data_IF_719233828475
#
_entry.id   IF_719233828475
#
_cell.length_a   1.000
_cell.length_b   1.000
_cell.length_c   1.000
_cell.angle_alpha   90.00
_cell.angle_beta   90.00
_cell.angle_gamma   90.00
#
_symmetry.space_group_name_H-M   'P 1'
#
loop_
_entity.id
_entity.type
_entity.pdbx_description
1 polymer ?
#
# COMPACT_ATOMS: atom_id res chain seq x y z
N UNK A 1 -3.26 -4.26 12.96
CA UNK A 1 -4.74 -3.52 12.89
C UNK A 1 -5.42 -5.03 13.32
N UNK A 2 -6.06 -4.48 14.80
CA UNK A 2 -7.07 -5.18 15.37
C UNK A 2 -8.06 -4.91 15.22
N UNK A 3 -9.67 -5.55 15.31
CA UNK A 3 -10.93 -5.19 15.12
C UNK A 3 -11.58 -6.19 14.70
N UNK A 4 -12.91 -6.19 14.53
CA UNK A 4 -13.82 -7.03 13.79
C UNK A 4 -13.61 -7.57 12.60
N UNK A 5 -14.21 -8.70 12.11
CA UNK A 5 -13.52 -9.06 10.66
C UNK A 5 -14.69 -8.79 9.94
N UNK A 6 -14.81 -9.05 8.47
CA UNK A 6 -16.10 -8.83 7.78
C UNK A 6 -17.23 -10.01 8.19
N UNK A 7 -16.69 -11.34 9.10
CA UNK A 7 -17.18 -12.18 9.27
C UNK A 7 -17.88 -12.10 10.61
N UNK A 8 -17.71 -11.00 11.37
CA UNK A 8 -18.24 -10.79 13.05
C UNK A 8 -17.25 -10.92 13.75
N UNK A 9 -16.06 -11.88 13.82
CA UNK A 9 -15.19 -12.63 14.82
C UNK A 9 -14.18 -11.73 14.68
N UNK A 10 -13.26 -11.36 16.22
CA UNK A 10 -12.18 -10.91 16.13
C UNK A 10 -10.99 -11.17 14.73
N UNK A 11 -10.34 -10.21 14.69
CA UNK A 11 -9.89 -9.86 13.61
C UNK A 11 -7.90 -9.25 14.03
N UNK A 12 -6.94 -9.88 13.50
CA UNK A 12 -5.82 -9.19 13.70
C UNK A 12 -5.05 -9.57 12.96
N UNK A 13 -4.56 -8.24 12.02
CA UNK A 13 -3.80 -8.04 10.63
C UNK A 13 -2.61 -7.42 10.74
N UNK A 14 -1.40 -8.05 10.20
CA UNK A 14 -0.58 -7.22 9.87
C UNK A 14 -0.21 -6.61 8.44
N UNK A 15 -0.69 -5.89 7.66
CA UNK A 15 -0.27 -5.74 6.49
C UNK A 15 1.26 -4.86 5.89
N UNK A 16 1.85 -5.45 5.20
CA UNK A 16 3.61 -4.63 5.06
C UNK A 16 3.94 -5.19 3.49
N UNK A 17 4.67 -4.05 3.10
CA UNK A 17 5.57 -4.26 1.91
C UNK A 17 6.87 -4.29 2.34
N UNK A 18 7.85 -5.01 1.49
CA UNK A 18 9.32 -4.67 1.92
C UNK A 18 9.75 -4.31 0.60
N UNK A 19 10.92 -3.60 0.98
CA UNK A 19 11.69 -2.80 -0.44
C UNK A 19 12.90 -3.05 0.01
N UNK A 20 13.67 -4.30 -0.81
CA UNK A 20 15.09 -4.10 -0.79
C UNK A 20 15.85 -3.12 -1.31
N UNK A 21 17.27 -2.83 -0.30
CA UNK A 21 18.23 -1.60 -0.60
C UNK A 21 18.69 -1.89 -1.79
N UNK A 22 19.35 -3.25 -1.84
CA UNK A 22 20.63 -3.30 -2.92
C UNK A 22 19.30 -3.42 -4.38
N UNK A 23 18.28 -3.74 -4.40
CA UNK A 23 17.77 -3.94 -5.79
C UNK A 23 17.14 -2.72 -6.14
N UNK A 24 16.53 -1.34 -5.07
CA UNK A 24 16.56 -0.25 -5.21
C UNK A 24 17.57 0.54 -5.72
N UNK A 25 18.68 0.53 -5.03
CA UNK A 25 20.23 0.98 -5.38
C UNK A 25 20.64 0.51 -6.73
N UNK A 26 20.43 -0.72 -7.33
CA UNK A 26 20.49 -1.21 -8.69
C UNK A 26 19.94 -0.57 -9.66
N UNK A 27 18.38 -0.44 -9.42
CA UNK A 27 17.34 0.04 -10.80
C UNK A 27 17.31 1.06 -9.97
N UNK A 28 16.82 2.20 -9.43
CA UNK A 28 16.50 3.48 -9.39
C UNK A 28 17.91 4.02 -8.67
N UNK A 29 19.05 4.08 -8.37
CA UNK A 29 19.90 4.52 -7.78
C UNK A 29 19.60 5.48 -6.55
N UNK A 30 18.30 4.67 -5.73
CA UNK A 30 18.11 5.31 -4.70
C UNK A 30 18.13 4.70 -3.63
N UNK A 31 18.33 4.73 -2.18
CA UNK A 31 18.13 3.75 -0.73
C UNK A 31 16.19 3.85 -0.93
N UNK A 32 16.24 2.49 0.12
CA UNK A 32 15.27 1.83 0.06
C UNK A 32 13.69 2.66 0.60
N UNK A 33 14.56 3.51 1.30
CA UNK A 33 13.51 4.64 2.58
C UNK A 33 13.19 5.76 0.86
N UNK A 34 13.84 6.15 0.35
CA UNK A 34 14.07 7.34 -0.28
C UNK A 34 13.07 6.48 -1.85
N UNK A 35 13.43 5.44 -1.76
CA UNK A 35 12.57 4.95 -2.94
C UNK A 35 10.81 4.65 -2.48
N UNK A 36 10.52 4.39 -1.45
CA UNK A 36 9.61 4.19 -0.37
C UNK A 36 8.78 5.26 -0.29
N UNK A 37 9.32 5.97 -0.04
CA UNK A 37 8.89 7.84 0.11
C UNK A 37 8.04 8.36 -1.31
N UNK A 38 9.24 8.06 -1.97
CA UNK A 38 8.67 8.86 -3.67
C UNK A 38 7.85 7.40 -4.48
N UNK A 39 7.28 6.46 -4.15
CA UNK A 39 6.18 5.27 -4.91
C UNK A 39 5.08 6.15 -4.27
N UNK A 40 5.00 5.56 -3.56
CA UNK A 40 3.69 5.91 -3.07
C UNK A 40 2.67 7.03 -3.77
N UNK A 41 3.65 8.19 -3.70
CA UNK A 41 3.02 9.82 -4.17
C UNK A 41 2.61 9.55 -6.03
N UNK A 42 3.83 8.68 -6.89
CA UNK A 42 3.64 8.44 -7.70
C UNK A 42 2.66 7.44 -8.41
N UNK A 43 2.71 5.92 -7.84
CA UNK A 43 1.41 5.07 -8.00
C UNK A 43 -0.29 6.52 -7.74
N UNK A 44 0.14 7.47 -6.46
CA UNK A 44 -1.61 7.93 -6.07
C UNK A 44 -1.62 9.06 -7.63
N UNK A 45 -0.45 9.75 -8.03
CA UNK A 45 -0.52 10.95 -8.96
C UNK A 45 -1.02 10.04 -10.30
N UNK A 46 -0.91 8.48 -10.81
CA UNK A 46 -1.11 8.07 -11.99
C UNK A 46 -2.53 7.67 -11.39
N UNK A 47 -2.88 7.24 -10.45
CA UNK A 47 -4.74 7.22 -10.51
C UNK A 47 -5.38 8.08 -10.49
N UNK A 48 -4.83 9.16 -10.03
CA UNK A 48 -5.63 10.65 -10.26
C UNK A 48 -5.62 10.98 -12.04
N UNK A 49 -4.45 10.66 -12.52
CA UNK A 49 -4.18 11.53 -14.28
C UNK A 49 -4.89 10.57 -14.89
N UNK A 50 -5.66 8.55 -14.25
CA UNK A 50 -6.40 7.89 -15.32
C UNK A 50 -7.39 8.00 -14.86
N UNK A 51 -7.88 8.66 -13.68
CA UNK A 51 -9.31 8.85 -13.16
C UNK A 51 -9.65 7.35 -12.31
N UNK A 52 -8.83 6.87 -12.46
CA UNK A 52 -9.39 5.67 -10.96
C UNK A 52 -9.49 6.12 -9.48
N UNK A 53 -8.60 6.99 -9.32
CA UNK A 53 -8.73 7.71 -8.39
C UNK A 53 -9.40 9.22 -8.77
N UNK A 54 -10.72 9.97 -8.08
CA UNK A 54 -11.12 11.24 -8.29
C UNK A 54 -12.05 11.70 -7.43
N UNK A 55 -11.94 13.39 -7.45
CA UNK A 55 -12.99 13.36 -6.06
C UNK A 55 -12.67 14.99 -6.22
N UNK A 56 -13.51 15.65 -5.28
CA UNK A 56 -13.27 17.50 -5.20
C UNK A 56 -12.96 17.55 -3.50
N UNK A 57 -12.13 18.40 -3.00
CA UNK A 57 -11.47 19.12 -1.85
C UNK A 57 -10.12 18.25 -1.86
N UNK A 58 -9.92 18.02 -0.20
CA UNK A 58 -8.70 18.14 -0.11
C UNK A 58 -9.57 16.56 0.57
N UNK A 59 -8.71 15.59 -0.29
CA UNK A 59 -8.88 14.12 0.29
C UNK A 59 -7.54 13.48 0.78
N UNK A 60 -7.69 12.86 1.62
CA UNK A 60 -6.49 11.44 1.95
C UNK A 60 -6.42 10.45 1.34
N UNK A 61 -5.50 9.89 0.94
CA UNK A 61 -5.19 8.54 -0.08
C UNK A 61 -6.66 7.52 0.72
N UNK A 62 -6.83 7.41 1.65
CA UNK A 62 -7.99 7.27 2.64
C UNK A 62 -9.18 6.88 2.60
N UNK A 63 -9.46 8.02 1.33
CA UNK A 63 -11.03 8.21 0.90
C UNK A 63 -11.13 7.94 -0.46
N UNK A 64 -10.19 7.10 -1.03
CA UNK A 64 -10.49 6.26 -2.27
C UNK A 64 -10.30 4.86 -1.94
N UNK A 65 -10.69 4.42 -3.22
CA UNK A 65 -10.34 2.61 -3.34
C UNK A 65 -8.93 2.30 -2.84
N UNK A 66 -8.38 1.40 -2.34
CA UNK A 66 -7.33 1.11 -1.64
C UNK A 66 -6.74 0.04 -3.04
N UNK A 67 -7.74 -0.77 -3.67
CA UNK A 67 -7.54 -1.84 -4.64
C UNK A 67 -6.65 -1.31 -6.06
N UNK A 68 -6.99 -0.47 -6.55
CA UNK A 68 -6.18 -0.01 -7.63
C UNK A 68 -4.45 0.08 -7.18
N UNK A 69 -5.14 0.88 -6.25
CA UNK A 69 -3.47 1.55 -5.45
C UNK A 69 -2.34 0.12 -5.56
N UNK A 70 -3.16 -0.41 -4.82
CA UNK A 70 -2.26 -1.91 -4.02
C UNK A 70 -2.24 -2.62 -5.57
N UNK A 71 -3.48 -3.02 -6.60
CA UNK A 71 -3.17 -4.03 -8.05
C UNK A 71 -2.34 -3.16 -9.46
N UNK A 72 -1.63 -1.90 -8.73
CA UNK A 72 -0.91 -0.87 -9.44
C UNK A 72 0.51 -0.91 -8.85
N UNK A 73 0.67 -0.21 -7.61
CA UNK A 73 1.91 -1.15 -6.82
C UNK A 73 2.02 -2.67 -7.80
N UNK A 74 1.09 -3.50 -7.32
CA UNK A 74 1.86 -4.58 -7.44
C UNK A 74 2.49 -5.14 -8.91
N UNK A 75 1.34 -4.84 -9.73
CA UNK A 75 1.13 -5.26 -11.17
C UNK A 75 2.31 -4.44 -12.09
N UNK A 76 1.82 -2.92 -11.47
CA UNK A 76 2.81 -1.99 -12.84
C UNK A 76 4.04 -1.71 -12.19
N UNK A 77 4.04 -1.78 -10.91
CA UNK A 77 5.72 -1.32 -10.49
C UNK A 77 6.68 -2.53 -9.66
N UNK A 78 5.88 -3.89 -9.70
CA UNK A 78 6.57 -5.09 -9.75
C UNK A 78 6.58 -5.53 -7.84
N UNK A 79 5.80 -4.53 -6.56
CA UNK A 79 5.86 -4.10 -5.98
C UNK A 79 4.97 -4.72 -4.70
N UNK A 80 5.20 -6.43 -4.27
CA UNK A 80 3.98 -6.64 -3.54
C UNK A 80 4.11 -6.58 -2.14
N UNK A 81 2.68 -6.53 -2.11
CA UNK A 81 2.27 -6.41 -0.48
C UNK A 81 1.45 -7.47 -0.25
N UNK A 82 1.81 -8.03 1.48
CA UNK A 82 1.34 -9.19 1.88
C UNK A 82 0.29 -8.44 3.06
N UNK A 83 -0.71 -9.38 3.45
CA UNK A 83 -1.68 -9.80 4.47
C UNK A 83 -1.01 -10.68 5.34
N UNK A 84 -0.77 -10.25 6.67
CA UNK A 84 -0.56 -11.83 7.55
C UNK A 84 -1.58 -11.68 8.20
N UNK A 85 -2.25 -12.89 9.11
CA UNK A 85 -3.08 -13.25 9.87
C UNK A 85 -2.00 -13.16 11.21
N UNK A 86 -2.60 -13.26 12.49
CA UNK A 86 -2.32 -13.01 13.60
C UNK A 86 -2.88 -13.58 14.81
N UNK A 87 -2.91 -14.37 15.70
CA UNK A 87 -3.75 -14.89 16.34
C UNK A 87 -3.44 -13.28 17.45
N UNK A 88 -5.35 -12.83 17.39
CA UNK A 88 -5.32 -11.84 18.48
C UNK A 88 -5.14 -12.05 20.01
N UNK A 89 -4.14 -11.26 20.18
CA UNK A 89 -3.43 -10.95 21.83
C UNK A 89 -4.71 -11.06 22.61
N UNK A 90 -4.58 -12.14 23.48
CA UNK A 90 -5.77 -12.04 25.01
C UNK A 90 -5.60 -10.84 25.59
N UNK A 91 -7.03 -10.47 25.26
CA UNK A 91 -6.69 -8.73 26.20
C UNK A 91 -7.51 -9.60 27.52
#
# INVERSE_FOLDING_TARGET
VTGTGKDGKPRDVYLYHVADNAWTMQEYKAQAVVWQTAMNPVVALELLATGAWSGAGVLGPEAFDAVPFLDLLRDGYGQEWKIQERTPASQ
#
